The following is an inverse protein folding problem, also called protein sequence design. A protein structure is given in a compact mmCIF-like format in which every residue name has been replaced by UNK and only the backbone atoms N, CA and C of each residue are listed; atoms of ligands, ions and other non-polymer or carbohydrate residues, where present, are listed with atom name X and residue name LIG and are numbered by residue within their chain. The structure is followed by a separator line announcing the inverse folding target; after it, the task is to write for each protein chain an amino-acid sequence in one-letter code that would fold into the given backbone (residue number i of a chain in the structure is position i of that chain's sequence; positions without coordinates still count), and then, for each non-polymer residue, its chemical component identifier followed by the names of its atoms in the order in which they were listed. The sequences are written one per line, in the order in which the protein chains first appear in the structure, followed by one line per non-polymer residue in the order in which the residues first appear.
data_IF_119615497877
#
_entry.id   IF_119615497877
#
_cell.length_a   1.000
_cell.length_b   1.000
_cell.length_c   1.000
_cell.angle_alpha   90.00
_cell.angle_beta   90.00
_cell.angle_gamma   90.00
#
_symmetry.space_group_name_H-M   'P 1'
#
loop_
_entity.id
_entity.type
_entity.pdbx_description
1 polymer ?
#
# COMPACT_ATOMS: atom_id res chain seq x y z
N UNK A 1 12.42 13.64 -3.96
CA UNK A 1 12.88 12.42 -4.69
C UNK A 1 13.30 12.96 -5.76
N UNK A 2 14.45 11.42 -5.90
CA UNK A 2 15.00 11.58 -6.87
C UNK A 2 13.88 10.39 -7.96
N UNK A 3 13.04 10.95 -8.86
CA UNK A 3 12.73 10.07 -9.89
C UNK A 3 13.47 10.56 -11.33
N UNK A 4 13.87 9.24 -11.44
CA UNK A 4 14.90 8.99 -12.66
C UNK A 4 13.59 8.02 -13.72
N UNK A 5 13.37 8.12 -14.95
CA UNK A 5 12.30 7.25 -15.92
C UNK A 5 13.52 6.13 -16.18
N UNK A 6 14.60 7.04 -16.18
CA UNK A 6 16.12 5.85 -16.52
C UNK A 6 16.49 4.73 -15.87
N UNK A 7 15.95 4.88 -14.42
CA UNK A 7 16.20 4.07 -13.76
C UNK A 7 14.92 2.84 -13.43
N UNK A 8 14.04 3.12 -13.54
CA UNK A 8 12.49 2.40 -13.99
C UNK A 8 12.76 1.21 -15.02
N UNK A 9 13.57 1.96 -16.31
CA UNK A 9 14.06 0.80 -17.51
C UNK A 9 14.96 -0.15 -16.89
N UNK A 10 13.94 -1.55 -16.66
CA UNK A 10 14.88 -2.54 -16.23
C UNK A 10 14.49 -3.16 -14.65
N UNK A 11 13.50 -2.03 -13.78
CA UNK A 11 12.89 -2.62 -12.46
C UNK A 11 11.25 -3.57 -12.65
N UNK A 12 11.24 -3.88 -12.06
CA UNK A 12 9.77 -4.41 -12.13
C UNK A 12 8.54 -3.86 -11.03
N UNK A 13 9.46 -3.32 -9.87
CA UNK A 13 8.61 -2.31 -8.67
C UNK A 13 8.97 -1.17 -8.82
N UNK A 14 8.23 -0.29 -8.65
CA UNK A 14 8.97 1.41 -8.35
C UNK A 14 8.30 1.49 -6.88
N UNK A 15 8.95 1.59 -5.58
CA UNK A 15 8.39 1.63 -4.15
C UNK A 15 8.53 3.40 -4.19
N UNK A 16 7.39 3.72 -4.13
CA UNK A 16 7.18 5.44 -3.23
C UNK A 16 6.49 5.37 -1.83
N UNK A 17 7.85 5.91 -1.05
CA UNK A 17 7.36 5.87 0.59
C UNK A 17 7.32 6.95 0.83
N UNK A 18 6.42 7.38 1.75
CA UNK A 18 5.75 9.19 2.20
C UNK A 18 6.22 10.18 1.02
N UNK A 19 5.86 9.85 -0.23
CA UNK A 19 6.09 11.22 -0.75
C UNK A 19 6.06 12.48 -0.22
N UNK A 20 6.91 13.67 -0.18
CA UNK A 20 7.07 15.11 -0.28
C UNK A 20 6.54 15.58 -1.03
N UNK A 21 6.65 15.27 -2.36
CA UNK A 21 6.58 16.43 -3.60
C UNK A 21 5.42 15.60 -4.61
N UNK A 22 4.65 16.90 -4.75
CA UNK A 22 3.16 16.58 -5.50
C UNK A 22 4.02 16.05 -7.00
N UNK A 23 3.41 14.89 -7.56
CA UNK A 23 3.47 13.93 -8.71
C UNK A 23 2.95 15.15 -9.95
N UNK A 24 3.80 15.56 -10.72
CA UNK A 24 3.36 15.82 -12.46
C UNK A 24 2.59 14.68 -12.77
N UNK A 25 2.00 15.38 -14.04
CA UNK A 25 1.01 15.02 -14.91
C UNK A 25 1.95 14.07 -15.90
N UNK A 26 3.21 14.65 -15.80
CA UNK A 26 4.55 13.82 -17.13
C UNK A 26 4.53 12.29 -16.03
N UNK A 27 5.17 12.83 -15.05
CA UNK A 27 5.63 11.46 -14.19
C UNK A 27 3.95 10.37 -14.11
N UNK A 28 2.97 11.22 -13.57
CA UNK A 28 1.72 10.38 -13.55
C UNK A 28 1.60 9.15 -14.54
N UNK A 29 1.78 9.76 -16.03
CA UNK A 29 1.96 9.30 -17.14
C UNK A 29 2.80 8.12 -17.28
N UNK A 30 4.19 8.67 -17.10
CA UNK A 30 5.05 7.92 -17.25
C UNK A 30 5.20 6.52 -16.34
N UNK A 31 4.87 6.65 -15.01
CA UNK A 31 4.28 5.82 -14.29
C UNK A 31 2.65 4.81 -14.82
N UNK A 32 2.10 4.95 -15.58
CA UNK A 32 0.87 4.70 -16.46
C UNK A 32 1.07 3.43 -17.04
N UNK A 33 2.67 4.31 -17.98
CA UNK A 33 3.21 3.18 -18.71
C UNK A 33 3.88 2.34 -18.37
N UNK A 34 4.67 2.78 -17.18
CA UNK A 34 5.48 1.35 -16.40
C UNK A 34 4.79 0.13 -15.79
N UNK A 35 2.96 0.52 -15.31
CA UNK A 35 2.11 -0.26 -14.82
C UNK A 35 1.30 -1.21 -16.26
N UNK A 36 1.63 -0.78 -17.04
CA UNK A 36 1.09 -0.86 -18.55
C UNK A 36 1.62 -2.07 -18.89
N UNK A 37 3.01 -1.95 -18.79
CA UNK A 37 4.01 -2.48 -19.56
C UNK A 37 4.29 -4.00 -18.64
N UNK A 38 3.84 -3.87 -17.22
CA UNK A 38 3.51 -4.80 -16.78
C UNK A 38 4.36 -4.72 -15.04
N UNK A 39 4.91 -3.35 -14.59
CA UNK A 39 5.59 -2.56 -14.03
C UNK A 39 4.52 -2.94 -13.02
N UNK A 40 4.97 -2.92 -11.07
CA UNK A 40 3.87 -2.32 -10.10
C UNK A 40 4.67 -1.40 -9.39
N UNK A 41 3.39 -0.36 -8.96
CA UNK A 41 3.89 0.27 -8.20
C UNK A 41 3.39 0.77 -6.83
N UNK A 42 4.32 0.39 -5.73
CA UNK A 42 3.98 0.70 -4.57
C UNK A 42 4.11 1.90 -3.76
N UNK A 43 3.34 2.48 -3.14
CA UNK A 43 2.57 3.56 -2.68
C UNK A 43 2.61 3.08 -1.12
N UNK A 44 3.10 3.77 -0.17
CA UNK A 44 3.12 4.36 1.15
C UNK A 44 2.93 5.07 1.38
N UNK A 45 1.99 5.21 1.74
CA UNK A 45 1.39 7.33 2.81
C UNK A 45 0.55 7.09 3.34
N UNK A 46 0.39 7.66 4.24
CA UNK A 46 -0.85 7.92 5.65
C UNK A 46 -1.72 9.61 5.09
N UNK A 47 -2.99 9.67 5.66
CA UNK A 47 -3.75 11.25 5.95
C UNK A 47 -2.69 11.98 5.92
N UNK A 48 -2.11 12.05 6.74
CA UNK A 48 -1.05 13.30 7.39
C UNK A 48 0.02 13.83 6.35
N UNK A 49 0.74 13.04 5.34
CA UNK A 49 1.41 12.91 3.86
C UNK A 49 0.92 12.74 2.65
N UNK A 50 -0.97 12.44 2.57
CA UNK A 50 -1.12 12.43 1.41
C UNK A 50 -0.97 13.23 0.38
N UNK A 51 -0.84 14.90 0.80
CA UNK A 51 -1.19 15.91 -0.01
C UNK A 51 0.05 15.58 -1.47
N UNK A 52 0.94 15.27 -1.20
CA UNK A 52 1.88 14.95 -2.45
C UNK A 52 1.57 13.76 -3.29
N UNK A 53 0.90 12.84 -2.86
CA UNK A 53 0.16 11.23 -3.23
C UNK A 53 -1.39 12.12 -4.20
N UNK A 54 -1.92 12.92 -3.69
CA UNK A 54 -3.32 12.99 -3.91
C UNK A 54 -3.58 13.15 -5.42
N UNK A 55 -2.87 13.91 -6.07
CA UNK A 55 -2.96 13.98 -7.63
C UNK A 55 -2.67 12.38 -8.62
N UNK A 56 -1.28 11.18 -7.91
CA UNK A 56 -1.88 10.21 -8.42
C UNK A 56 -2.85 9.51 -7.61
N UNK A 57 -3.14 9.20 -6.07
CA UNK A 57 -4.53 8.83 -5.97
C UNK A 57 -5.79 9.16 -6.91
N UNK A 58 -6.04 10.31 -7.28
CA UNK A 58 -7.35 10.71 -7.63
C UNK A 58 -7.15 10.17 -9.15
N UNK A 59 -5.81 9.79 -9.74
CA UNK A 59 -5.84 9.41 -10.95
C UNK A 59 -5.86 7.53 -10.81
N UNK A 60 -6.09 7.20 -9.79
CA UNK A 60 -6.54 6.27 -9.52
C UNK A 60 -7.66 5.30 -9.32
N UNK A 61 -8.82 6.51 -8.75
CA UNK A 61 -9.94 6.55 -7.88
C UNK A 61 -9.93 6.22 -6.24
N UNK A 62 -8.44 6.33 -5.90
CA UNK A 62 -8.35 6.36 -4.44
C UNK A 62 -8.35 7.32 -3.56
N UNK A 63 -8.85 7.58 -2.85
CA UNK A 63 -8.25 8.62 -1.33
C UNK A 63 -7.88 7.75 -0.25
N UNK A 64 -7.43 8.42 0.70
CA UNK A 64 -7.39 8.26 2.08
C UNK A 64 -8.26 9.05 3.01
N UNK A 65 -9.33 8.41 4.10
CA UNK A 65 -10.22 9.22 5.10
C UNK A 65 -9.41 10.03 6.51
N UNK A 66 -9.77 10.96 6.97
CA UNK A 66 -9.49 11.43 7.68
C UNK A 66 -9.60 10.71 9.28
N UNK A 67 -9.99 8.99 9.04
CA UNK A 67 -10.19 8.74 10.48
C UNK A 67 -8.87 7.88 11.25
N UNK A 68 -8.28 8.39 11.90
CA UNK A 68 -6.97 7.57 12.69
C UNK A 68 -7.29 6.75 13.17
N UNK A 69 -7.06 5.57 12.66
CA UNK A 69 -6.73 3.98 13.36
C UNK A 69 -5.55 3.81 13.92
N UNK A 70 -4.68 4.77 14.08
CA UNK A 70 -3.52 4.13 14.57
C UNK A 70 -3.04 2.83 14.40
N UNK A 71 -1.98 2.35 15.10
CA UNK A 71 -1.77 0.91 15.38
C UNK A 71 -2.90 -0.01 14.82
N UNK A 72 -2.74 -1.09 13.76
CA UNK A 72 -3.48 -2.40 13.33
C UNK A 72 -3.02 -3.06 13.26
N UNK A 73 -3.46 -4.55 13.82
CA UNK A 73 -4.58 -5.10 14.48
C UNK A 73 -3.61 -4.09 15.92
N UNK A 74 -4.96 -3.51 16.47
CA UNK A 74 -5.25 -3.31 18.13
C UNK A 74 -4.45 -4.53 18.87
N UNK A 75 -3.14 -4.41 19.19
CA UNK A 75 -2.78 -5.92 20.25
C UNK A 75 -2.31 -5.08 21.23
N UNK A 76 -2.95 -5.12 22.36
CA UNK A 76 -2.14 -4.72 23.81
C UNK A 76 -0.90 -5.04 24.35
N UNK A 77 -0.99 -6.46 23.84
CA UNK A 77 0.41 -7.44 24.05
C UNK A 77 0.96 -8.34 22.63
N UNK A 78 1.92 -8.05 22.51
CA UNK A 78 2.43 -8.68 20.96
C UNK A 78 2.47 -10.11 21.33
N UNK A 79 2.46 -10.60 22.30
CA UNK A 79 2.17 -12.18 22.82
C UNK A 79 1.84 -13.32 21.23
N UNK A 80 2.71 -13.95 20.97
CA UNK A 80 2.93 -14.93 19.24
C UNK A 80 1.73 -15.22 19.18
N UNK A 81 0.47 -14.74 19.54
CA UNK A 81 -0.82 -14.90 18.44
C UNK A 81 -1.18 -14.30 17.68
N UNK A 82 -0.47 -13.07 17.24
CA UNK A 82 -0.44 -11.65 15.88
C UNK A 82 0.95 -11.74 15.00
N UNK A 83 2.26 -12.34 15.70
CA UNK A 83 3.39 -12.38 15.46
C UNK A 83 3.69 -12.57 13.50
N UNK A 84 2.29 -13.35 13.42
CA UNK A 84 1.83 -13.57 11.58
C UNK A 84 0.88 -12.96 11.47
N UNK A 85 0.28 -12.03 11.68
CA UNK A 85 -0.47 -10.87 11.28
C UNK A 85 0.06 -9.43 10.38
N UNK A 86 -0.41 -9.36 9.51
CA UNK A 86 0.34 -7.80 9.00
C UNK A 86 -0.27 -6.54 9.86
N UNK A 87 0.91 -5.88 10.42
CA UNK A 87 0.83 -4.83 11.22
C UNK A 87 0.94 -3.55 10.72
N UNK A 88 0.25 -2.18 11.12
CA UNK A 88 0.34 -1.17 10.22
C UNK A 88 0.49 -0.46 11.79
N UNK A 89 1.29 0.97 11.51
CA UNK A 89 1.78 1.60 12.91
C UNK A 89 0.66 2.92 13.18
N UNK A 90 0.16 3.55 11.60
CA UNK A 90 -0.15 5.10 11.58
C UNK A 90 -1.37 4.59 10.66
N UNK A 91 -2.42 3.61 10.99
CA UNK A 91 -2.77 3.26 9.35
C UNK A 91 -3.87 4.24 9.15
N UNK A 92 -4.78 4.40 8.23
CA UNK A 92 -6.11 5.39 7.42
C UNK A 92 -7.00 4.42 6.90
N UNK A 93 -8.38 4.62 6.82
CA UNK A 93 -9.00 4.01 5.65
C UNK A 93 -8.55 4.22 4.22
N UNK A 94 -9.01 3.67 3.73
CA UNK A 94 -8.90 3.25 1.75
C UNK A 94 -10.08 4.03 1.34
N UNK A 95 -10.36 4.93 0.95
CA UNK A 95 -12.07 4.72 -0.24
C UNK A 95 -11.29 4.52 -1.34
N UNK A 96 -11.79 3.59 -2.02
CA UNK A 96 -11.52 3.18 -3.46
C UNK A 96 -12.94 2.42 -4.49
N UNK A 97 -12.62 2.19 -5.53
CA UNK A 97 -13.92 2.10 -6.69
C UNK A 97 -13.55 0.04 -6.33
N UNK A 98 -14.22 -0.59 -5.61
CA UNK A 98 -14.66 -1.63 -5.91
C UNK A 98 -14.75 -2.49 -6.97
N UNK A 99 -15.13 -1.72 -8.02
CA UNK A 99 -15.31 -2.59 -9.35
C UNK A 99 -13.77 -2.40 -10.06
N UNK A 100 -13.01 -1.94 -9.39
CA UNK A 100 -11.60 -1.54 -9.79
C UNK A 100 -10.28 -1.86 -8.95
N UNK A 101 -10.57 -1.91 -8.06
CA UNK A 101 -9.63 -2.13 -6.95
C UNK A 101 -10.08 -3.41 -5.77
N UNK A 102 -8.79 -4.27 -5.57
CA UNK A 102 -8.46 -5.36 -4.63
C UNK A 102 -8.17 -4.91 -3.23
N UNK A 103 -8.91 -5.43 -1.84
CA UNK A 103 -8.25 -5.24 -0.89
C UNK A 103 -7.57 -6.40 -0.71
N UNK A 104 -6.10 -5.65 -0.26
CA UNK A 104 -5.31 -7.08 0.57
C UNK A 104 -5.76 -7.30 1.93
N UNK A 105 -6.11 -6.12 2.37
CA UNK A 105 -6.06 -5.86 3.86
C UNK A 105 -7.47 -5.02 4.19
N UNK A 106 -8.00 -5.76 5.44
CA UNK A 106 -9.10 -4.77 5.60
C UNK A 106 -9.25 -5.06 7.06
N UNK A 107 -9.60 -4.73 7.94
CA UNK A 107 -9.78 -4.21 9.28
C UNK A 107 -11.24 -3.53 9.88
N UNK A 108 -11.76 -5.18 10.81
CA UNK A 108 -13.19 -4.76 11.03
C UNK A 108 -13.24 -4.67 12.60
N UNK A 109 -13.91 -3.05 12.55
CA UNK A 109 -13.98 -2.33 14.18
C UNK A 109 -15.28 -2.27 14.25
N UNK A 110 -15.48 -2.85 15.74
CA UNK A 110 -17.07 -2.84 16.19
C UNK A 110 -17.15 -1.60 17.03
N UNK A 111 -18.03 -0.76 16.59
CA UNK A 111 -18.59 0.41 17.26
C UNK A 111 -19.30 -0.07 18.35
N UNK A 112 -20.25 -0.78 18.29
CA UNK A 112 -21.28 -1.44 18.86
C UNK A 112 -21.78 -2.41 18.71
N UNK A 113 -22.44 -3.12 19.66
CA UNK A 113 -22.93 -4.74 19.18
C UNK A 113 -23.21 -4.62 17.98
N UNK A 114 -24.12 -4.24 16.86
CA UNK A 114 -24.88 -4.40 15.51
C UNK A 114 -24.45 -3.25 15.11
N UNK A 115 -23.21 -2.47 14.85
CA UNK A 115 -22.06 -1.74 14.01
C UNK A 115 -21.07 -2.18 13.89
N UNK A 116 -20.90 -2.65 12.85
CA UNK A 116 -18.95 -3.40 12.25
C UNK A 116 -18.79 -2.32 11.43
N UNK A 117 -17.90 -1.69 11.51
CA UNK A 117 -17.13 -1.53 10.01
C UNK A 117 -16.06 -2.07 9.26
N UNK A 118 -16.19 -2.21 8.25
CA UNK A 118 -14.66 -2.82 7.44
C UNK A 118 -13.99 -1.69 7.02
N UNK A 119 -13.31 -1.05 7.25
CA UNK A 119 -12.05 -0.08 6.89
C UNK A 119 -10.28 -1.06 6.04
N UNK A 120 -10.45 -0.73 4.92
CA UNK A 120 -9.21 -1.37 4.15
C UNK A 120 -7.96 -0.36 4.59
N UNK A 121 -6.63 -1.61 4.14
CA UNK A 121 -5.86 -0.75 4.27
C UNK A 121 -4.67 -0.57 3.57
N UNK A 122 -5.06 -2.14 2.39
CA UNK A 122 -4.18 -2.24 1.98
C UNK A 122 -5.09 -2.76 0.59
N UNK A 123 -4.82 -1.80 -0.68
CA UNK A 123 -5.62 -1.75 -1.58
C UNK A 123 -4.88 -1.95 -3.27
N UNK A 124 -4.97 -2.60 -4.00
CA UNK A 124 -4.11 -2.83 -5.12
C UNK A 124 -5.38 -2.46 -6.45
N UNK A 125 -4.99 -1.29 -7.34
CA UNK A 125 -5.89 -1.27 -8.52
C UNK A 125 -5.16 -1.67 -9.63
N UNK A 126 -5.32 -3.08 -10.88
CA UNK A 126 -4.98 -2.91 -11.60
C UNK A 126 -4.74 -1.75 -12.64
N UNK A 127 -3.77 -1.61 -13.69
CA UNK A 127 -4.04 -0.90 -14.81
C UNK A 127 -2.52 -1.72 -16.06
N UNK A 128 -3.63 -2.05 -17.20
CA UNK A 128 -2.40 -2.58 -17.94
C UNK A 128 -2.37 -4.13 -17.05
N UNK A 129 -0.93 -4.68 -17.87
CA UNK A 129 -0.40 -5.93 -16.98
C UNK A 129 0.15 -5.37 -15.82
N UNK A 130 0.10 -4.69 -14.83
CA UNK A 130 0.61 -4.31 -13.52
C UNK A 130 -0.08 -3.47 -13.06
N UNK A 131 0.04 -2.86 -12.15
CA UNK A 131 -1.03 -1.68 -11.33
C UNK A 131 -0.46 -1.30 -10.53
N UNK A 132 -0.96 0.15 -9.46
CA UNK A 132 -0.82 0.57 -8.18
C UNK A 132 -0.85 -0.43 -7.14
N UNK A 133 -0.40 -0.73 -5.80
CA UNK A 133 -0.29 -0.91 -4.49
C UNK A 133 -0.53 -0.06 -3.78
N UNK A 134 -1.38 0.39 -3.12
CA UNK A 134 -1.53 1.64 -2.02
C UNK A 134 -1.69 0.87 -0.52
N UNK A 135 -0.59 1.60 0.32
CA UNK A 135 -0.92 0.97 1.98
C UNK A 135 -0.69 2.22 2.67
N UNK A 136 -1.80 2.33 3.50
CA UNK A 136 -2.18 3.28 4.23
C UNK A 136 -1.72 3.88 5.15
N UNK A 137 -0.31 3.66 5.35
CA UNK A 137 0.41 3.85 6.29
C UNK A 137 1.81 4.01 5.92
N UNK A 138 2.55 5.74 6.11
CA UNK A 138 3.56 5.68 5.36
C UNK A 138 4.84 5.00 6.44
N UNK A 139 5.14 4.15 7.21
CA UNK A 139 5.86 3.84 8.60
C UNK A 139 5.51 2.07 8.12
N UNK A 140 4.78 1.52 7.34
CA UNK A 140 5.01 0.50 7.14
C UNK A 140 6.14 -0.52 6.43
N UNK A 141 6.79 0.35 5.49
CA UNK A 141 7.72 -0.01 4.79
C UNK A 141 9.29 0.37 5.42
N UNK A 142 8.96 0.73 6.44
CA UNK A 142 10.20 1.14 7.38
C UNK A 142 11.35 0.28 8.06
N UNK A 143 12.29 -0.45 8.22
CA UNK A 143 13.16 -1.35 8.68
C UNK A 143 12.32 -1.52 9.88
N UNK A 144 11.91 -1.00 10.81
CA UNK A 144 11.47 -1.39 11.74
C UNK A 144 10.23 -2.38 12.04
N UNK A 145 9.75 -2.76 10.86
CA UNK A 145 8.18 -3.28 10.30
C UNK A 145 8.55 -4.27 9.51
N UNK A 146 9.82 -4.16 8.48
CA UNK A 146 10.02 -5.41 7.56
C UNK A 146 11.12 -5.96 8.42
N UNK A 147 12.56 -5.83 8.53
CA UNK A 147 13.97 -5.94 9.07
C UNK A 147 14.52 -5.25 9.71
N UNK A 148 14.79 -5.63 11.05
CA UNK A 148 16.13 -5.51 12.27
C UNK A 148 16.65 -6.72 12.45
N UNK A 149 17.90 -6.02 12.62
CA UNK A 149 18.69 -7.24 13.84
C UNK A 149 18.47 -7.21 15.13
N UNK A 150 17.63 -6.38 15.64
CA UNK A 150 17.17 -6.52 16.76
C UNK A 150 15.22 -7.03 17.06
N UNK A 151 14.90 -6.44 15.83
CA UNK A 151 12.41 -6.81 15.74
C UNK A 151 12.27 -6.88 14.35
N UNK A 152 11.62 -7.90 13.61
CA UNK A 152 11.11 -7.26 12.83
C UNK A 152 9.77 -8.20 12.80
N UNK A 153 8.71 -8.20 12.11
CA UNK A 153 7.26 -8.33 12.09
C UNK A 153 7.08 -9.70 10.80
N UNK A 154 7.14 -11.03 11.13
CA UNK A 154 7.04 -11.46 10.51
C UNK A 154 5.93 -11.91 9.42
N UNK A 155 4.60 -11.28 9.68
CA UNK A 155 3.40 -11.32 9.22
C UNK A 155 3.43 -9.95 8.33
N UNK A 156 3.89 -9.38 8.29
CA UNK A 156 4.58 -7.83 7.05
C UNK A 156 5.10 -8.79 5.99
N UNK A 157 6.47 -9.29 6.38
CA UNK A 157 6.85 -10.17 5.41
C UNK A 157 6.32 -10.80 4.65
N UNK A 158 5.58 -11.81 5.30
CA UNK A 158 4.52 -12.83 4.58
C UNK A 158 3.29 -11.96 3.36
N UNK A 159 3.07 -11.23 4.59
CA UNK A 159 2.37 -10.37 3.77
C UNK A 159 2.58 -9.69 2.17
N UNK A 160 3.51 -8.77 2.30
CA UNK A 160 4.59 -8.78 1.21
C UNK A 160 5.32 -9.58 0.60
N UNK A 161 5.51 -10.82 0.75
CA UNK A 161 5.79 -11.99 0.07
C UNK A 161 4.60 -12.43 -0.91
N UNK A 162 3.90 -12.64 -0.20
CA UNK A 162 2.80 -13.05 -1.24
C UNK A 162 1.84 -12.34 -2.00
N UNK A 163 1.74 -10.77 -1.66
CA UNK A 163 1.45 -10.06 -2.78
C UNK A 163 2.40 -10.13 -3.88
N UNK A 164 4.03 -9.88 -3.67
CA UNK A 164 4.90 -10.26 -4.60
C UNK A 164 4.92 -10.92 -5.97
N UNK A 165 4.60 -12.41 -4.98
CA UNK A 165 4.50 -14.00 -5.82
C UNK A 165 3.25 -13.72 -6.55
N UNK A 166 2.26 -12.91 -6.20
CA UNK A 166 0.91 -12.72 -7.15
C UNK A 166 1.62 -11.75 -8.22
N UNK A 167 2.19 -10.84 -7.50
CA UNK A 167 2.22 -9.61 -9.35
C UNK A 167 3.39 -10.84 -10.30
N UNK A 168 4.29 -11.40 -9.64
CA UNK A 168 5.54 -12.46 -10.60
C UNK A 168 3.81 -12.91 -11.37
N UNK A 169 2.74 -13.68 -10.46
CA UNK A 169 1.85 -14.87 -11.74
C UNK A 169 1.58 -13.94 -12.40
N UNK A 170 0.92 -12.59 -12.06
CA UNK A 170 0.36 -11.94 -12.98
C UNK A 170 1.40 -11.47 -14.18
N UNK A 171 2.53 -11.38 -13.72
CA UNK A 171 3.45 -11.05 -15.46
C UNK A 171 4.02 -11.58 -16.06
N UNK A 172 3.92 -13.46 -15.57
CA UNK A 172 3.83 -14.28 -15.94
C UNK A 172 2.94 -14.79 -17.07
N UNK A 173 1.82 -14.27 -17.00
CA UNK A 173 0.56 -14.75 -17.58
C UNK A 173 0.57 -13.77 -19.48
N UNK A 174 1.53 -12.75 -19.28
CA UNK A 174 1.24 -11.84 -20.13
C UNK A 174 2.49 -12.08 -21.51
#
# INVERSE_FOLDING_TARGET
REYSTEKINGGKILILNAPTQTFTSDEITSMKQFMSDGGFVVLATGYTDKSASQHLLNNFELDLEGIPLGPVPYAEDASGDYENETRFVDSWPIIYNENTGISYYSFNFTWSEDVVTDYHLMVFVRYGSGGLLLISDSQYLLDKNIESIYDYWPGNILMLKHILDEFKEMGERT
#
